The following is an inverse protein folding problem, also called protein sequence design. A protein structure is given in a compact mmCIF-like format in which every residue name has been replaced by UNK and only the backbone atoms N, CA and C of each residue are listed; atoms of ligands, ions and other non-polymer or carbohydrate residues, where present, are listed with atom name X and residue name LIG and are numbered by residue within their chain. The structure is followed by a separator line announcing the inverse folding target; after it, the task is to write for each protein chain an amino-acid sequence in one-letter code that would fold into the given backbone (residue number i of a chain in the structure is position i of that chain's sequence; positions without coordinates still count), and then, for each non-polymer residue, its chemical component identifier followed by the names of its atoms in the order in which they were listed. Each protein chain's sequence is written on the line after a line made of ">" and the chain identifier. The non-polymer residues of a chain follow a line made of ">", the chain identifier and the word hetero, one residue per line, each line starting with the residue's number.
data_IF_011495655271
#
_entry.id   IF_011495655271
#
_cell.length_a   1.000
_cell.length_b   1.000
_cell.length_c   1.000
_cell.angle_alpha   90.00
_cell.angle_beta   90.00
_cell.angle_gamma   90.00
#
_symmetry.space_group_name_H-M   'P 1'
#
loop_
_entity.id
_entity.type
_entity.pdbx_description
1 polymer ?
#
# COMPACT_ATOMS: atom_id res chain seq x y z
N UNK A 1 7.09 -0.62 23.54
CA UNK A 1 6.84 0.99 23.57
C UNK A 1 7.50 1.78 22.51
N UNK A 2 7.21 1.79 20.58
CA UNK A 2 7.24 2.78 20.01
C UNK A 2 5.61 2.67 19.37
N UNK A 3 5.47 3.76 19.19
CA UNK A 3 4.16 3.36 18.69
C UNK A 3 4.01 4.71 17.22
N UNK A 4 3.59 4.63 16.04
CA UNK A 4 3.63 5.30 15.28
C UNK A 4 4.44 5.45 13.98
N UNK A 5 4.27 4.80 12.95
CA UNK A 5 4.85 5.61 11.86
C UNK A 5 3.43 6.54 11.23
N UNK A 6 3.06 7.47 11.45
CA UNK A 6 2.03 7.95 11.48
C UNK A 6 2.83 8.75 10.18
N UNK A 7 2.00 8.88 8.46
CA UNK A 7 2.74 9.68 7.35
C UNK A 7 3.32 10.75 7.51
N UNK A 8 4.57 11.25 7.40
CA UNK A 8 5.26 12.67 7.27
C UNK A 8 4.85 13.05 6.33
N UNK A 9 3.84 13.89 6.05
CA UNK A 9 3.19 14.47 4.88
C UNK A 9 2.60 15.87 5.78
N UNK A 10 2.33 16.32 6.91
CA UNK A 10 1.92 17.39 7.78
C UNK A 10 2.44 18.42 7.29
N UNK A 11 4.34 18.64 7.42
CA UNK A 11 4.74 19.85 6.87
C UNK A 11 5.25 19.81 5.59
N UNK A 12 4.57 19.32 4.98
CA UNK A 12 4.99 19.38 3.76
C UNK A 12 4.49 19.94 2.42
N UNK A 13 2.97 19.51 2.83
CA UNK A 13 1.58 19.67 2.00
C UNK A 13 1.38 21.11 1.47
N UNK A 14 2.01 21.96 2.85
CA UNK A 14 1.60 23.56 2.17
C UNK A 14 2.92 24.05 1.41
N UNK A 15 4.09 23.23 0.95
CA UNK A 15 4.91 23.92 0.23
C UNK A 15 5.05 23.03 -1.01
N UNK A 16 4.02 22.24 -1.34
CA UNK A 16 3.78 22.02 -3.07
C UNK A 16 2.34 22.73 -3.33
N UNK A 17 1.43 23.76 -2.56
CA UNK A 17 -0.01 24.45 -3.15
C UNK A 17 -0.65 23.41 -3.45
N UNK A 18 -0.69 22.25 -2.43
CA UNK A 18 -1.63 21.09 -2.80
C UNK A 18 -3.45 22.14 -1.78
N UNK A 19 -4.25 21.72 -3.04
CA UNK A 19 -5.57 22.05 -2.63
C UNK A 19 -6.04 22.11 -1.12
N UNK A 20 -7.15 22.98 -0.61
CA UNK A 20 -7.25 22.65 0.96
C UNK A 20 -8.41 20.99 0.45
N UNK A 21 -9.16 20.65 -0.37
CA UNK A 21 -9.90 19.60 -0.53
C UNK A 21 -9.11 18.25 -0.37
N UNK A 22 -7.74 18.69 -1.42
CA UNK A 22 -7.17 17.66 -1.10
C UNK A 22 -6.27 16.91 0.43
N UNK A 23 -5.77 18.00 1.09
CA UNK A 23 -5.98 18.07 2.70
C UNK A 23 -6.92 17.38 3.36
N UNK A 24 -8.06 17.67 3.02
CA UNK A 24 -9.22 17.09 3.76
C UNK A 24 -8.99 15.46 3.32
N UNK A 25 -9.25 15.31 1.96
CA UNK A 25 -8.95 14.00 1.38
C UNK A 25 -8.04 12.87 2.17
N UNK A 26 -6.55 13.71 2.39
CA UNK A 26 -5.61 13.07 3.21
C UNK A 26 -5.94 12.67 4.41
N UNK A 27 -6.22 13.99 5.05
CA UNK A 27 -6.42 13.39 6.55
C UNK A 27 -7.63 12.10 6.52
N UNK A 28 -8.99 12.08 5.76
CA UNK A 28 -9.85 11.26 5.57
C UNK A 28 -9.37 9.69 5.25
N UNK A 29 -8.15 9.94 4.18
CA UNK A 29 -7.61 8.80 4.31
C UNK A 29 -6.57 8.16 5.64
N UNK A 30 -5.70 8.95 6.04
CA UNK A 30 -5.11 8.77 7.62
C UNK A 30 -6.07 8.67 8.40
N UNK A 31 -7.20 8.87 8.42
CA UNK A 31 -8.24 8.09 9.52
C UNK A 31 -8.94 6.96 8.94
N UNK A 32 -8.86 6.80 7.59
CA UNK A 32 -9.23 5.45 7.37
C UNK A 32 -8.32 4.49 7.57
N UNK A 33 -7.32 4.62 7.37
CA UNK A 33 -6.18 3.93 7.40
C UNK A 33 -5.70 3.68 8.76
N UNK A 34 -5.15 4.80 9.69
CA UNK A 34 -4.52 4.05 11.06
C UNK A 34 -6.07 4.02 12.22
N UNK A 35 -7.10 4.29 12.14
CA UNK A 35 -8.31 4.45 12.78
C UNK A 35 -8.00 5.54 14.05
N UNK A 36 -9.26 5.54 15.04
CA UNK A 36 -9.28 6.25 15.76
C UNK A 36 -8.06 6.22 17.26
N UNK A 37 -7.06 6.24 17.38
CA UNK A 37 -6.19 6.09 18.25
C UNK A 37 -7.10 6.02 19.59
N UNK A 38 -7.69 5.04 19.98
CA UNK A 38 -8.69 4.47 21.51
C UNK A 38 -8.13 3.37 21.73
N UNK A 39 -7.41 3.46 23.03
CA UNK A 39 -6.56 2.53 24.46
C UNK A 39 -7.53 1.27 24.33
N UNK A 40 -7.33 0.16 23.70
CA UNK A 40 -7.78 -1.23 24.28
C UNK A 40 -7.88 -2.34 23.37
N UNK A 41 -7.25 -3.67 23.98
CA UNK A 41 -7.63 -5.01 23.19
C UNK A 41 -7.83 -5.17 21.79
N UNK A 42 -7.18 -5.80 21.29
CA UNK A 42 -6.99 -6.46 19.87
C UNK A 42 -8.34 -6.38 19.27
N UNK A 43 -8.27 -5.10 18.37
CA UNK A 43 -9.68 -4.37 17.74
C UNK A 43 -9.86 -5.57 17.16
N UNK A 44 -11.20 -6.71 16.89
CA UNK A 44 -11.80 -7.28 15.63
C UNK A 44 -12.72 -6.45 14.77
N UNK A 45 -12.01 -4.84 15.16
CA UNK A 45 -12.99 -4.10 14.32
C UNK A 45 -11.22 -2.78 14.00
N UNK A 46 -10.50 -3.13 13.24
CA UNK A 46 -10.42 -2.22 12.54
C UNK A 46 -11.35 -1.33 11.78
N UNK A 47 -11.81 -0.09 12.22
CA UNK A 47 -12.34 0.45 11.51
C UNK A 47 -12.36 0.27 9.97
N UNK A 48 -13.18 -0.34 9.64
CA UNK A 48 -13.49 -0.93 8.06
C UNK A 48 -14.20 0.29 7.48
N UNK A 49 -13.67 1.54 7.38
CA UNK A 49 -13.89 2.63 6.52
C UNK A 49 -13.24 2.17 5.08
N UNK A 50 -14.49 1.74 4.25
CA UNK A 50 -14.41 1.17 3.42
C UNK A 50 -13.77 2.28 2.20
N UNK A 51 -12.59 2.68 1.37
CA UNK A 51 -12.23 3.56 0.75
C UNK A 51 -12.71 3.42 -0.33
N UNK A 52 -14.04 4.29 -0.47
CA UNK A 52 -14.84 4.56 -1.75
C UNK A 52 -13.86 4.78 -3.01
N UNK A 53 -13.52 3.88 -3.81
CA UNK A 53 -12.82 3.97 -4.88
C UNK A 53 -13.57 4.69 -6.03
N UNK A 54 -12.83 6.01 -6.87
CA UNK A 54 -13.83 6.28 -7.91
C UNK A 54 -13.23 5.01 -9.27
N UNK A 55 -12.69 4.35 -9.67
CA UNK A 55 -12.37 3.61 -10.52
C UNK A 55 -11.60 2.31 -9.94
N UNK A 56 -11.65 1.12 -10.09
CA UNK A 56 -10.24 0.09 -10.05
C UNK A 56 -9.99 -0.68 -10.80
N UNK A 57 -9.25 -1.63 -10.93
CA UNK A 57 -9.04 -2.43 -11.50
C UNK A 57 -7.99 -3.60 -10.72
N UNK A 58 -8.73 -5.38 -10.71
CA UNK A 58 -8.14 -6.21 -9.93
C UNK A 58 -7.35 -6.64 -10.75
N UNK A 59 -6.36 -7.22 -9.93
CA UNK A 59 -5.43 -8.06 -11.24
C UNK A 59 -4.55 -9.59 -10.22
N UNK A 60 -3.95 -10.52 -10.99
CA UNK A 60 -3.16 -11.30 -10.21
C UNK A 60 -1.46 -10.86 -10.11
N UNK A 61 -0.94 -11.34 -9.07
CA UNK A 61 0.26 -10.81 -9.15
C UNK A 61 0.87 -11.52 -10.42
N UNK A 62 2.50 -11.25 -10.87
CA UNK A 62 2.57 -11.94 -12.26
C UNK A 62 3.68 -12.32 -11.79
N UNK A 63 4.67 -12.48 -10.73
CA UNK A 63 6.20 -12.61 -10.17
C UNK A 63 5.65 -12.65 -8.73
N UNK A 64 6.49 -14.04 -8.24
CA UNK A 64 6.98 -13.97 -6.82
C UNK A 64 8.51 -14.42 -6.67
N UNK A 65 8.86 -13.63 -5.96
CA UNK A 65 10.46 -13.65 -5.58
C UNK A 65 10.79 -13.80 -4.03
N UNK A 66 11.49 -14.24 -3.30
CA UNK A 66 12.04 -14.73 -2.09
C UNK A 66 12.88 -14.32 -1.79
N UNK A 67 13.52 -14.34 -0.42
CA UNK A 67 14.98 -14.34 -0.15
C UNK A 67 15.16 -13.74 1.35
N UNK A 68 16.49 -14.01 1.46
CA UNK A 68 17.06 -13.61 2.77
C UNK A 68 18.12 -12.46 3.06
N UNK A 69 18.00 -11.92 3.72
CA UNK A 69 18.75 -10.65 4.17
C UNK A 69 20.19 -11.00 6.05
N UNK A 70 20.95 -10.56 5.84
CA UNK A 70 21.88 -10.99 7.28
C UNK A 70 21.32 -9.44 8.16
N UNK A 71 20.17 -9.82 9.18
CA UNK A 71 19.65 -8.76 10.30
C UNK A 71 20.66 -9.03 11.18
N UNK A 72 20.53 -7.93 12.10
CA UNK A 72 21.33 -7.66 13.38
C UNK A 72 20.94 -9.12 14.57
N UNK A 73 19.48 -9.57 14.55
CA UNK A 73 19.31 -10.46 15.38
C UNK A 73 19.26 -12.04 14.67
N UNK A 74 19.74 -12.36 13.72
CA UNK A 74 19.70 -13.46 12.72
C UNK A 74 18.76 -12.95 11.31
N UNK A 75 18.91 -14.01 10.53
CA UNK A 75 18.93 -13.69 8.92
C UNK A 75 17.14 -13.28 9.36
N UNK A 76 16.51 -12.28 8.01
CA UNK A 76 15.49 -11.67 7.67
C UNK A 76 15.11 -12.41 6.63
N UNK A 77 14.11 -13.33 6.14
CA UNK A 77 13.71 -13.69 5.32
C UNK A 77 12.55 -12.57 4.77
N UNK A 78 12.46 -12.75 3.57
CA UNK A 78 11.70 -11.97 2.59
C UNK A 78 10.79 -12.45 1.45
N UNK A 79 9.48 -12.29 1.23
CA UNK A 79 8.83 -12.35 0.06
C UNK A 79 8.54 -11.35 -0.48
N UNK A 80 8.35 -11.26 -2.04
CA UNK A 80 7.92 -10.13 -2.81
C UNK A 80 6.50 -10.41 -4.03
N UNK A 81 5.80 -9.79 -3.82
CA UNK A 81 4.82 -10.01 -5.30
C UNK A 81 4.40 -8.77 -5.88
N UNK A 82 4.66 -9.45 -7.07
CA UNK A 82 4.85 -8.14 -8.26
C UNK A 82 3.65 -8.83 -9.52
N UNK A 83 3.30 -7.12 -9.51
CA UNK A 83 2.21 -7.13 -10.39
C UNK A 83 3.17 -5.92 -11.60
N UNK A 84 3.54 -6.73 -13.10
CA UNK A 84 4.33 -5.81 -13.80
C UNK A 84 3.91 -5.72 -15.27
N UNK A 85 2.42 -6.14 -15.21
CA UNK A 85 1.64 -5.37 -16.59
C UNK A 85 1.45 -4.16 -15.73
N UNK A 86 1.14 -3.35 -16.99
CA UNK A 86 0.47 -2.08 -17.44
C UNK A 86 -0.85 -1.97 -16.81
N UNK A 87 -0.91 -1.14 -15.50
CA UNK A 87 -2.91 -1.52 -15.04
C UNK A 87 -2.94 0.04 -14.94
N UNK A 88 -4.02 0.26 -16.55
CA UNK A 88 -4.82 1.65 -16.28
C UNK A 88 -5.83 1.76 -15.20
N UNK A 89 -5.51 3.22 -14.47
CA UNK A 89 -7.00 3.49 -13.86
C UNK A 89 -7.02 4.83 -14.44
N UNK A 90 -8.02 5.37 -15.06
CA UNK A 90 -8.38 6.21 -15.96
C UNK A 90 -7.06 7.20 -16.45
N UNK A 91 -6.41 7.84 -15.98
CA UNK A 91 -5.52 9.05 -16.32
C UNK A 91 -4.21 8.12 -15.87
N UNK A 92 -4.32 7.29 -15.08
CA UNK A 92 -2.92 7.14 -14.64
C UNK A 92 -2.23 5.70 -15.34
N UNK A 93 -1.56 5.56 -15.44
CA UNK A 93 -0.63 4.02 -15.57
C UNK A 93 0.06 3.62 -14.77
N UNK A 94 -0.34 1.98 -13.88
CA UNK A 94 0.84 1.97 -12.80
C UNK A 94 1.62 0.54 -13.31
N UNK A 95 2.50 1.11 -13.91
CA UNK A 95 4.09 -0.19 -14.66
C UNK A 95 4.33 -0.40 -13.64
N UNK A 96 4.34 -0.67 -12.54
CA UNK A 96 4.64 -2.29 -11.92
C UNK A 96 4.38 -1.43 -10.34
N UNK A 97 3.78 -2.83 -9.61
CA UNK A 97 3.37 -2.63 -7.90
C UNK A 97 4.09 -3.59 -7.65
N UNK A 98 5.10 -3.28 -6.38
CA UNK A 98 5.94 -4.53 -5.78
C UNK A 98 5.32 -4.35 -4.28
N UNK A 99 4.90 -5.34 -3.87
CA UNK A 99 4.51 -5.62 -2.49
C UNK A 99 5.97 -6.50 -2.01
N UNK A 100 6.39 -5.75 -0.75
CA UNK A 100 7.37 -7.10 -0.57
C UNK A 100 7.33 -7.01 1.79
N UNK A 101 7.40 -8.35 1.59
CA UNK A 101 7.15 -8.75 3.37
C UNK A 101 8.29 -9.44 4.01
N UNK A 102 8.79 -8.68 5.05
CA UNK A 102 9.44 -9.41 5.64
C UNK A 102 9.14 -9.90 7.22
N UNK A 103 9.96 -10.60 7.38
CA UNK A 103 9.47 -12.04 8.74
C UNK A 103 10.36 -10.62 9.85
N UNK A 104 10.93 -10.02 9.46
CA UNK A 104 11.16 -8.96 10.58
C UNK A 104 9.69 -7.62 11.11
N UNK A 105 8.73 -7.95 10.21
CA UNK A 105 7.50 -7.33 10.27
C UNK A 105 7.12 -6.14 9.57
N UNK A 106 8.51 -5.85 8.65
CA UNK A 106 8.57 -4.70 7.99
C UNK A 106 7.62 -5.18 6.56
N UNK A 107 7.16 -3.89 6.09
CA UNK A 107 6.87 -4.11 4.86
C UNK A 107 7.09 -3.00 3.37
N UNK A 108 7.19 -3.63 2.72
CA UNK A 108 7.61 -1.94 1.58
C UNK A 108 6.77 -2.33 0.56
N UNK A 109 5.76 -1.38 0.52
CA UNK A 109 5.12 -0.60 -1.23
C UNK A 109 6.36 0.08 -2.51
N UNK A 110 6.40 -0.75 -3.84
CA UNK A 110 6.68 0.34 -4.43
C UNK A 110 5.56 0.42 -5.12
N UNK A 111 5.29 1.59 -6.16
CA UNK A 111 4.74 2.02 -7.41
C UNK A 111 5.28 2.44 -8.26
N UNK A 112 5.43 1.86 -9.40
CA UNK A 112 6.20 2.47 -10.64
C UNK A 112 4.96 3.03 -11.25
N UNK A 113 4.67 4.16 -11.69
CA UNK A 113 3.59 4.99 -12.30
C UNK A 113 4.13 6.21 -13.27
N UNK A 114 2.91 6.17 -14.10
CA UNK A 114 3.31 7.75 -15.04
C UNK A 114 1.30 8.01 -14.88
N UNK A 115 0.90 9.80 -15.11
CA UNK A 115 -0.29 10.11 -15.40
C UNK A 115 0.07 11.26 -16.26
N UNK A 116 -0.65 10.90 -17.32
CA UNK A 116 -0.74 11.75 -18.97
C UNK A 116 -1.16 13.29 -18.15
N UNK A 117 -0.85 14.62 -19.12
CA UNK A 117 -1.18 15.71 -18.84
C UNK A 117 -2.37 16.29 -18.92
N UNK A 118 -3.57 15.40 -19.67
CA UNK A 118 -4.71 15.69 -19.59
C UNK A 118 -5.41 15.12 -18.58
N UNK A 119 -4.63 14.90 -17.39
CA UNK A 119 -5.63 14.35 -16.14
C UNK A 119 -5.94 15.55 -15.41
N UNK A 120 -7.06 15.21 -14.63
CA UNK A 120 -7.30 16.78 -13.65
C UNK A 120 -5.98 16.78 -12.75
N UNK A 121 -5.80 18.03 -12.69
CA UNK A 121 -4.78 18.59 -11.58
C UNK A 121 -5.30 18.61 -9.77
N UNK A 122 -6.32 17.27 -9.83
CA UNK A 122 -6.87 17.23 -8.39
C UNK A 122 -5.85 16.43 -7.66
N UNK A 123 -5.80 16.75 -6.22
CA UNK A 123 -5.76 15.71 -5.26
C UNK A 123 -5.65 13.73 -5.49
N UNK A 124 -6.17 13.52 -6.26
CA UNK A 124 -5.81 11.68 -6.37
C UNK A 124 -5.10 11.36 -5.70
N UNK A 125 -5.84 10.10 -4.94
CA UNK A 125 -4.80 9.59 -4.64
C UNK A 125 -4.50 8.00 -5.33
N UNK A 126 -3.51 7.38 -5.82
CA UNK A 126 -3.57 6.44 -6.42
C UNK A 126 -2.71 5.52 -5.78
N UNK A 127 -3.26 4.38 -5.52
CA UNK A 127 -3.25 3.72 -5.28
C UNK A 127 -2.94 1.88 -5.18
N UNK A 128 -2.60 0.74 -4.61
CA UNK A 128 -2.58 -0.02 -4.20
C UNK A 128 -3.35 -0.73 -3.17
N UNK A 129 -4.16 -1.96 -3.51
CA UNK A 129 -4.48 -3.10 -2.26
C UNK A 129 -4.47 -4.40 -2.33
N UNK A 130 -3.33 -5.14 -1.36
CA UNK A 130 -3.05 -6.45 -1.59
C UNK A 130 -4.27 -7.16 -0.79
N UNK A 131 -5.06 -8.27 -1.05
CA UNK A 131 -5.63 -9.19 -0.62
C UNK A 131 -4.29 -10.23 0.18
N UNK A 132 -3.56 -10.51 0.93
CA UNK A 132 -2.65 -11.55 1.37
C UNK A 132 -3.20 -13.04 1.72
N UNK A 133 -3.31 -13.93 0.65
CA UNK A 133 -3.40 -15.53 1.53
C UNK A 133 -2.53 -16.29 1.51
N UNK A 134 -2.80 -17.06 2.53
CA UNK A 134 -1.77 -18.93 2.19
C UNK A 134 -2.02 -19.57 1.36
N UNK A 135 -1.41 -20.55 0.73
CA UNK A 135 -1.45 -21.50 0.03
C UNK A 135 -2.44 -22.41 0.13
N UNK A 136 -3.48 -22.01 1.07
CA UNK A 136 -4.56 -23.23 1.41
C UNK A 136 -6.03 -21.62 0.69
N UNK A 137 -5.53 -20.46 0.44
CA UNK A 137 -6.73 -19.50 0.32
C UNK A 137 -7.28 -18.75 1.40
N UNK A 138 -6.61 -19.30 2.66
CA UNK A 138 -6.71 -18.53 3.84
C UNK A 138 -6.57 -17.57 3.79
N UNK A 139 -7.48 -16.29 4.20
CA UNK A 139 -6.90 -14.73 4.76
C UNK A 139 -6.45 -14.07 4.93
N UNK A 140 -5.01 -14.03 5.17
CA UNK A 140 -4.31 -13.16 6.24
C UNK A 140 -4.38 -12.15 6.46
N UNK A 141 -4.61 -11.20 5.50
CA UNK A 141 -4.99 -9.76 5.77
C UNK A 141 -5.20 -8.52 4.29
N UNK A 142 -5.32 -7.55 4.61
CA UNK A 142 -6.12 -7.00 3.48
C UNK A 142 -4.65 -5.55 3.86
N UNK A 143 -3.88 -5.20 3.01
CA UNK A 143 -3.07 -4.26 3.14
C UNK A 143 -3.63 -3.21 1.77
N UNK A 144 -3.29 -1.75 2.12
CA UNK A 144 -2.92 -0.55 1.05
C UNK A 144 -2.15 -0.06 0.97
N UNK A 145 -2.17 0.81 0.29
CA UNK A 145 -1.01 2.31 0.16
C UNK A 145 -1.53 2.61 -1.10
N UNK A 146 -1.35 4.53 -1.09
CA UNK A 146 -1.78 5.32 -1.96
C UNK A 146 -0.79 6.69 -2.28
N UNK A 147 -0.24 7.17 -3.58
CA UNK A 147 0.41 8.07 -3.40
C UNK A 147 -0.60 9.24 -4.40
N UNK A 148 0.11 10.48 -3.89
CA UNK A 148 -0.35 11.75 -4.55
C UNK A 148 0.32 11.94 -5.85
N UNK A 149 -0.21 11.01 -7.29
CA UNK A 149 0.28 11.33 -8.29
C UNK A 149 -0.27 12.37 -9.40
N UNK A 150 0.72 13.37 -9.32
CA UNK A 150 0.44 14.61 -10.14
C UNK A 150 0.64 14.81 -11.46
N UNK A 151 -0.38 15.35 -12.22
CA UNK A 151 -0.10 15.48 -13.93
C UNK A 151 1.11 15.63 -14.39
N UNK A 152 1.36 15.30 -15.12
CA UNK A 152 2.85 15.43 -16.20
C UNK A 152 3.94 14.55 -15.48
N UNK A 153 3.44 13.52 -14.59
CA UNK A 153 4.13 12.31 -14.12
C UNK A 153 4.48 11.88 -15.02
N UNK A 154 5.99 11.69 -15.63
CA UNK A 154 6.43 10.53 -16.14
C UNK A 154 6.55 9.47 -15.55
N UNK A 155 7.11 7.95 -15.95
CA UNK A 155 7.50 6.88 -15.76
C UNK A 155 8.20 7.10 -14.22
N UNK A 156 7.46 7.43 -13.53
CA UNK A 156 8.64 7.63 -11.64
C UNK A 156 7.70 6.57 -11.18
N UNK A 157 9.05 6.20 -9.50
CA UNK A 157 9.09 5.05 -9.04
C UNK A 157 8.74 5.80 -7.25
N UNK A 158 7.27 5.60 -6.46
CA UNK A 158 6.94 5.79 -5.61
C UNK A 158 7.19 4.84 -4.78
N UNK A 159 7.70 4.94 -3.35
CA UNK A 159 7.66 4.25 -1.94
C UNK A 159 7.31 4.65 -0.97
N UNK A 160 7.14 3.25 0.01
CA UNK A 160 6.59 3.46 0.90
C UNK A 160 7.18 2.36 1.88
N UNK A 161 7.09 2.12 3.06
CA UNK A 161 7.54 1.37 4.08
C UNK A 161 6.80 1.74 5.65
N UNK A 162 6.10 0.60 6.01
CA UNK A 162 5.75 0.07 7.49
C UNK A 162 6.30 -1.03 8.32
N UNK A 163 5.72 -0.62 9.59
CA UNK A 163 5.87 -1.81 10.03
C UNK A 163 4.90 -2.26 10.97
N UNK A 164 4.51 -3.41 10.66
CA UNK A 164 3.09 -4.02 10.85
C UNK A 164 3.53 -5.10 11.68
N UNK A 165 3.37 -5.21 13.07
CA UNK A 165 3.29 -6.61 13.82
C UNK A 165 1.82 -7.76 13.77
N UNK A 166 1.20 -8.13 12.67
CA UNK A 166 0.15 -8.25 12.29
C UNK A 166 0.04 -9.93 12.49
N UNK A 167 -0.01 -10.51 14.03
CA UNK A 167 0.03 -11.51 14.67
C UNK A 167 -0.59 -12.61 13.52
N UNK A 168 -1.38 -12.99 12.34
CA UNK A 168 -1.70 -13.65 11.87
C UNK A 168 -0.64 -13.90 9.94
N UNK A 169 0.05 -12.31 9.93
CA UNK A 169 0.91 -12.74 8.78
C UNK A 169 1.67 -13.73 9.69
N UNK A 170 2.87 -13.31 10.54
CA UNK A 170 3.85 -14.15 11.39
C UNK A 170 3.57 -15.45 11.67
N UNK A 171 2.10 -15.77 11.84
CA UNK A 171 1.75 -17.52 11.69
C UNK A 171 2.00 -18.06 10.56
N UNK A 172 1.91 -17.38 9.57
CA UNK A 172 1.41 -17.81 8.06
C UNK A 172 2.19 -17.68 7.09
N UNK A 173 3.90 -16.82 7.36
CA UNK A 173 4.75 -16.29 6.76
C UNK A 173 5.10 -17.30 5.58
N UNK A 174 5.57 -18.64 6.00
CA UNK A 174 6.12 -19.65 5.72
C UNK A 174 5.36 -20.42 4.43
N UNK A 175 3.90 -19.63 4.74
CA UNK A 175 2.68 -20.22 4.26
C UNK A 175 1.98 -19.69 2.93
N UNK A 176 2.35 -18.55 2.62
CA UNK A 176 1.93 -17.12 1.65
C UNK A 176 1.83 -18.17 0.47
N UNK A 177 0.45 -18.00 -0.33
CA UNK A 177 0.63 -18.40 -1.82
C UNK A 177 1.56 -17.57 -2.83
N UNK A 178 2.03 -18.22 -3.51
CA UNK A 178 2.51 -17.41 -5.00
C UNK A 178 2.32 -16.96 -5.31
N UNK A 179 0.69 -16.87 -5.79
CA UNK A 179 -0.02 -15.70 -6.24
C UNK A 179 -0.84 -15.14 -5.72
N UNK A 180 -1.18 -13.41 -5.40
CA UNK A 180 -2.15 -12.92 -4.79
C UNK A 180 -2.73 -11.77 -5.38
N UNK A 181 -4.04 -11.50 -5.24
CA UNK A 181 -5.15 -10.65 -5.59
C UNK A 181 -4.56 -9.19 -5.18
N UNK A 182 -4.42 -8.80 -6.43
CA UNK A 182 -3.94 -7.12 -6.40
C UNK A 182 -4.95 -6.22 -6.94
N UNK A 183 -5.49 -5.13 -6.09
CA UNK A 183 -6.44 -4.35 -6.60
C UNK A 183 -5.72 -2.63 -6.83
N UNK A 184 -5.59 -2.10 -7.65
CA UNK A 184 -5.42 -0.98 -7.94
C UNK A 184 -6.36 -0.17 -8.38
N UNK A 185 -6.43 1.13 -7.44
CA UNK A 185 -7.38 1.95 -7.46
C UNK A 185 -7.20 3.75 -7.12
N UNK A 186 -8.18 4.53 -7.71
CA UNK A 186 -7.99 5.99 -7.46
C UNK A 186 -8.96 6.50 -6.72
N UNK A 187 -8.22 7.00 -5.77
CA UNK A 187 -9.76 7.59 -4.81
C UNK A 187 -9.61 9.94 -5.04
#
# INVERSE_FOLDING_TARGET
>A
MFHIASIFAKPVLDKFGVTEEAKERFVALQKAVTGDSGTAWIPLSRPSATLDFSTHTQTQSNTFNTGSIDGKDGPVTWCEFVWNSDQVIKDCILHKVSWRFYSNKLICLEICASKDDKGLDGSDLIGHRLELRDSTGFLIGIWAAAFLIVKDTDRRSFQTSAEDDHKVLGLHFDMLADTQTGLSFRI
#
